data_IF_779659957818
#
_entry.id   IF_779659957818
#
_cell.length_a   1.000
_cell.length_b   1.000
_cell.length_c   1.000
_cell.angle_alpha   90.00
_cell.angle_beta   90.00
_cell.angle_gamma   90.00
#
_symmetry.space_group_name_H-M   'P 1'
#
loop_
_entity.id
_entity.type
_entity.pdbx_description
1 polymer ?
#
# COMPACT_ATOMS: atom_id res chain seq x y z
N UNK A 1 20.04 -3.52 20.29
CA UNK A 1 19.65 -2.78 20.44
C UNK A 1 18.77 -1.52 18.99
N UNK A 2 19.84 -1.60 18.47
CA UNK A 2 19.33 -0.63 17.25
C UNK A 2 18.38 -1.10 16.51
N UNK A 3 18.85 -2.20 15.53
CA UNK A 3 18.28 -3.09 14.99
C UNK A 3 17.03 -3.35 15.49
N UNK A 4 16.46 -3.61 16.59
CA UNK A 4 15.14 -4.10 17.29
C UNK A 4 13.87 -2.67 17.15
N UNK A 5 14.51 -1.53 17.75
CA UNK A 5 13.75 -0.39 17.28
C UNK A 5 13.39 -0.02 16.10
N UNK A 6 14.50 -0.67 15.27
CA UNK A 6 13.95 0.00 13.48
C UNK A 6 12.97 -1.00 12.79
N UNK A 7 13.00 -2.48 13.53
CA UNK A 7 11.83 -3.22 13.07
C UNK A 7 10.97 -2.79 13.54
N UNK A 8 10.20 -2.63 14.92
CA UNK A 8 8.99 -2.27 15.49
C UNK A 8 8.85 -0.98 14.82
N UNK A 9 9.78 0.31 14.78
CA UNK A 9 9.12 1.33 13.94
C UNK A 9 8.46 1.19 12.70
N UNK A 10 9.40 -0.23 11.63
CA UNK A 10 9.10 -0.15 10.35
C UNK A 10 7.56 -1.25 10.26
N UNK A 11 7.05 -1.56 11.48
CA UNK A 11 6.42 -2.65 11.62
C UNK A 11 4.78 -1.28 11.78
N UNK A 12 5.42 -0.49 12.55
CA UNK A 12 4.21 0.84 13.09
C UNK A 12 3.86 1.27 11.95
N UNK A 13 5.09 1.74 11.02
CA UNK A 13 4.48 2.60 9.68
C UNK A 13 3.88 1.60 8.73
N UNK A 14 4.00 0.16 8.44
CA UNK A 14 3.59 -0.76 7.86
C UNK A 14 1.78 -1.07 8.29
N UNK A 15 1.91 -0.93 9.61
CA UNK A 15 0.77 -1.24 10.01
C UNK A 15 -0.26 -0.41 9.89
N UNK A 16 0.03 1.08 10.09
CA UNK A 16 -0.62 2.49 10.13
C UNK A 16 -1.06 2.93 8.50
N UNK A 17 -0.63 2.32 7.96
CA UNK A 17 -0.63 2.64 6.36
C UNK A 17 -1.66 1.16 5.48
N UNK A 18 -1.62 0.63 6.33
CA UNK A 18 -2.73 -0.65 6.35
C UNK A 18 -4.01 -0.56 6.97
N UNK A 19 -3.89 0.44 8.27
CA UNK A 19 -5.26 0.69 8.34
C UNK A 19 -5.91 1.66 7.80
N UNK A 20 -5.25 2.71 7.08
CA UNK A 20 -5.30 3.74 6.41
C UNK A 20 -6.19 2.90 5.35
N UNK A 21 -5.27 2.16 4.16
CA UNK A 21 -5.87 1.60 3.49
C UNK A 21 -7.27 1.19 3.97
N UNK A 22 -7.85 0.23 5.10
CA UNK A 22 -8.87 -0.06 5.04
C UNK A 22 -9.83 0.42 5.18
N UNK A 23 -9.81 1.51 5.70
CA UNK A 23 -10.31 2.86 6.64
C UNK A 23 -10.89 3.55 5.44
N UNK A 24 -9.86 4.05 4.01
CA UNK A 24 -10.12 4.76 3.45
C UNK A 24 -11.14 3.80 2.34
N UNK A 25 -10.60 2.11 2.12
CA UNK A 25 -11.45 1.49 0.86
C UNK A 25 -13.08 0.72 1.44
N UNK A 26 -13.29 1.77 3.36
CA UNK A 26 -14.94 0.97 3.71
C UNK A 26 -15.38 2.31 3.34
N UNK A 27 -14.83 3.57 3.41
CA UNK A 27 -15.69 4.31 3.00
C UNK A 27 -15.88 4.93 2.09
N UNK A 28 -15.21 4.14 1.15
CA UNK A 28 -16.08 3.95 -0.69
C UNK A 28 -16.53 2.59 -0.52
N UNK A 29 -16.80 1.46 -0.43
CA UNK A 29 -18.01 0.87 -0.28
C UNK A 29 -19.23 0.89 0.28
N UNK A 30 -18.88 1.99 1.25
CA UNK A 30 -20.23 2.83 2.20
C UNK A 30 -20.82 3.46 1.21
N UNK A 31 -20.42 4.32 0.12
CA UNK A 31 -21.17 5.45 -0.84
C UNK A 31 -21.46 4.70 -2.16
N UNK A 32 -20.14 3.63 -2.28
CA UNK A 32 -20.23 2.79 -3.69
C UNK A 32 -20.56 1.49 -3.92
N UNK A 33 -21.10 0.70 -5.04
CA UNK A 33 -20.88 -0.83 -4.77
C UNK A 33 -19.47 -1.19 -4.82
N UNK A 34 -18.93 -2.43 -4.55
CA UNK A 34 -17.83 -3.07 -4.40
C UNK A 34 -17.15 -3.29 -6.17
N UNK A 35 -16.40 -2.16 -6.52
CA UNK A 35 -15.71 -2.49 -8.09
C UNK A 35 -14.50 -3.82 -8.18
N UNK A 36 -13.95 -4.04 -8.27
CA UNK A 36 -13.01 -5.31 -8.86
C UNK A 36 -11.96 -4.23 -7.96
N UNK A 37 -11.21 -2.89 -8.48
CA UNK A 37 -10.54 -2.22 -7.91
C UNK A 37 -10.37 -2.17 -6.44
N UNK A 38 -11.10 -1.82 -6.02
CA UNK A 38 -11.46 -1.85 -4.44
C UNK A 38 -11.66 -2.80 -3.62
N UNK A 39 -12.03 -4.36 -4.42
CA UNK A 39 -11.55 -5.65 -4.00
C UNK A 39 -10.25 -5.64 -3.73
N UNK A 40 -9.48 -5.44 -5.14
CA UNK A 40 -8.10 -5.57 -5.03
C UNK A 40 -7.47 -4.96 -4.00
N UNK A 41 -7.60 -3.49 -3.71
CA UNK A 41 -7.08 -2.19 -2.73
C UNK A 41 -7.05 -2.69 -1.41
N UNK A 42 -8.47 -3.54 -0.99
CA UNK A 42 -8.75 -4.11 0.42
C UNK A 42 -7.87 -5.41 0.67
N UNK A 43 -7.58 -6.37 -0.65
CA UNK A 43 -7.04 -7.53 -0.50
C UNK A 43 -6.03 -7.61 -0.28
N UNK A 44 -4.85 -6.80 -0.80
CA UNK A 44 -3.21 -6.37 -1.24
C UNK A 44 -2.75 -6.18 0.66
N UNK A 45 -2.73 -5.23 0.90
CA UNK A 45 -2.50 -5.45 2.25
C UNK A 45 -3.14 -6.76 3.53
N UNK A 46 -3.66 -6.98 2.95
CA UNK A 46 -4.08 -8.24 3.90
C UNK A 46 -3.59 -9.66 3.61
N UNK A 47 -2.94 -9.71 2.30
CA UNK A 47 -1.93 -10.92 1.67
C UNK A 47 -0.67 -10.19 2.79
N UNK A 48 -0.20 -8.99 2.91
CA UNK A 48 1.11 -9.46 3.89
C UNK A 48 1.03 -9.88 5.29
N UNK A 49 0.31 -9.31 6.02
CA UNK A 49 -0.43 -10.02 7.19
C UNK A 49 -0.46 -11.58 7.27
N UNK A 50 -1.00 -11.32 5.98
CA UNK A 50 -1.04 -13.72 6.15
C UNK A 50 0.15 -13.65 5.62
N UNK A 51 1.45 -13.78 5.01
CA UNK A 51 2.31 -14.32 4.54
C UNK A 51 3.27 -13.86 5.88
N UNK A 52 3.00 -12.47 6.68
CA UNK A 52 3.89 -12.42 7.86
C UNK A 52 3.72 -13.75 8.95
N UNK A 53 2.65 -14.18 9.36
CA UNK A 53 2.52 -15.39 10.19
C UNK A 53 2.76 -16.45 9.51
N UNK A 54 3.03 -16.47 8.01
CA UNK A 54 3.40 -18.31 7.51
C UNK A 54 5.03 -17.82 8.28
N UNK A 55 5.61 -19.47 8.17
CA UNK A 55 6.58 -19.44 8.99
C UNK A 55 8.15 -19.67 8.31
N UNK A 56 8.76 -19.81 8.66
CA UNK A 56 10.48 -19.74 7.83
C UNK A 56 10.75 -20.70 6.67
N UNK A 57 9.55 -20.13 5.59
CA UNK A 57 9.68 -20.67 4.34
C UNK A 57 10.71 -19.67 3.48
N UNK A 58 12.05 -20.38 2.62
CA UNK A 58 12.89 -19.50 2.21
C UNK A 58 11.92 -18.76 0.73
N UNK A 59 10.55 -18.99 0.44
CA UNK A 59 9.91 -17.90 -0.57
C UNK A 59 9.74 -17.31 0.36
N UNK A 60 9.06 -17.13 1.63
CA UNK A 60 8.55 -15.99 2.15
C UNK A 60 9.44 -14.53 1.78
N UNK A 61 10.68 -14.24 1.64
CA UNK A 61 11.17 -13.32 1.84
C UNK A 61 10.79 -12.68 0.36
N UNK A 62 11.24 -13.94 -0.89
CA UNK A 62 10.72 -13.42 -2.16
C UNK A 62 9.64 -12.73 -2.17
N UNK A 63 8.94 -13.70 -1.57
CA UNK A 63 6.76 -13.21 -2.16
C UNK A 63 6.52 -11.54 -1.09
N UNK A 64 7.28 -11.57 -0.10
CA UNK A 64 7.42 -10.37 0.84
C UNK A 64 8.41 -9.10 -0.43
N UNK A 65 9.14 -9.62 -1.08
CA UNK A 65 9.79 -8.47 -2.02
C UNK A 65 8.82 -7.93 -3.45
N UNK A 66 8.32 -8.98 -3.70
CA UNK A 66 7.74 -9.39 -5.16
C UNK A 66 6.05 -8.16 -4.73
N UNK A 67 5.64 -8.95 -3.33
CA UNK A 67 4.17 -7.81 -3.13
C UNK A 67 4.64 -6.32 -2.31
N UNK A 68 6.07 -5.85 -2.33
CA UNK A 68 6.76 -4.60 -2.03
C UNK A 68 6.32 -3.83 -3.50
N UNK A 69 6.90 -4.77 -4.63
CA UNK A 69 6.59 -4.42 -5.89
C UNK A 69 5.76 -3.75 -6.06
N UNK A 70 4.49 -4.80 -6.07
CA UNK A 70 3.20 -4.62 -6.51
C UNK A 70 2.70 -3.58 -5.29
N UNK A 71 2.87 -3.27 -4.55
CA UNK A 71 2.50 -1.99 -3.80
C UNK A 71 2.91 -0.85 -4.34
N UNK A 72 4.26 -0.61 -5.28
CA UNK A 72 4.93 0.88 -5.46
C UNK A 72 3.71 0.73 -6.67
N UNK A 73 3.41 -0.06 -7.59
CA UNK A 73 2.80 -0.08 -9.02
C UNK A 73 1.19 0.28 -8.34
N UNK A 74 0.51 -0.29 -7.77
CA UNK A 74 -0.92 0.04 -7.41
C UNK A 74 -0.88 1.61 -6.94
N UNK A 75 0.49 2.38 -6.06
CA UNK A 75 0.68 3.46 -5.85
C UNK A 75 0.62 4.44 -7.13
N UNK A 76 1.51 4.11 -7.70
CA UNK A 76 1.79 4.92 -9.42
C UNK A 76 0.29 4.80 -9.95
N UNK A 77 -0.23 3.34 -10.18
CA UNK A 77 -1.39 3.20 -10.91
C UNK A 77 -2.48 4.27 -10.43
N UNK A 78 -2.83 4.56 -8.94
CA UNK A 78 -3.23 5.28 -8.61
C UNK A 78 -3.86 6.83 -8.98
N UNK A 79 -1.94 7.09 -8.88
CA UNK A 79 -1.59 8.05 -9.68
C UNK A 79 -2.07 8.74 -10.84
N UNK A 80 -1.42 8.09 -12.03
CA UNK A 80 -1.72 8.29 -12.96
C UNK A 80 -3.33 8.05 -13.55
N UNK A 81 -3.83 7.40 -12.51
CA UNK A 81 -5.63 7.05 -13.16
C UNK A 81 -5.96 8.73 -12.60
N UNK A 82 -5.75 8.90 -11.37
CA UNK A 82 -6.03 10.38 -11.01
C UNK A 82 -5.78 11.61 -11.82
N UNK A 83 -4.58 11.71 -12.39
CA UNK A 83 -4.15 12.69 -13.50
C UNK A 83 -4.99 12.40 -14.69
N UNK A 84 -5.03 11.47 -15.57
CA UNK A 84 -6.00 11.10 -16.87
C UNK A 84 -7.54 11.26 -16.06
N UNK A 85 -7.96 11.23 -15.17
CA UNK A 85 -9.34 11.34 -14.99
C UNK A 85 -9.73 12.69 -15.09
N UNK A 86 -9.14 13.42 -14.34
CA UNK A 86 -9.01 14.97 -14.32
C UNK A 86 -9.13 15.70 -15.55
N UNK A 87 -8.17 15.61 -16.67
CA UNK A 87 -7.91 15.59 -17.95
C UNK A 87 -9.06 15.25 -18.80
N UNK A 88 -9.50 13.95 -18.71
CA UNK A 88 -10.97 13.65 -19.52
C UNK A 88 -12.11 13.50 -18.53
N UNK A 89 -12.38 14.30 -18.14
CA UNK A 89 -13.69 14.84 -17.24
C UNK A 89 -14.22 16.40 -17.64
N UNK A 90 -12.75 16.95 -17.59
CA UNK A 90 -12.89 18.51 -17.46
C UNK A 90 -11.72 19.00 -18.13
N UNK A 91 -10.87 18.21 -19.00
CA UNK A 91 -9.71 18.82 -19.47
C UNK A 91 -8.48 19.88 -18.79
N UNK A 92 -8.60 19.67 -17.21
CA UNK A 92 -8.36 21.05 -16.15
C UNK A 92 -7.55 19.97 -15.09
N UNK A 93 -6.64 20.39 -15.05
CA UNK A 93 -5.51 20.43 -14.02
C UNK A 93 -5.67 20.29 -12.68
N UNK A 94 -6.67 21.32 -12.31
CA UNK A 94 -7.55 21.73 -11.17
C UNK A 94 -8.18 20.82 -11.00
N UNK A 95 -9.07 19.96 -11.73
CA UNK A 95 -9.67 18.49 -11.25
C UNK A 95 -8.82 17.32 -11.14
N UNK A 96 -7.29 17.51 -11.87
CA UNK A 96 -6.39 16.58 -11.46
C UNK A 96 -6.04 16.72 -10.23
N UNK A 97 -5.90 17.65 -9.95
CA UNK A 97 -5.06 18.11 -8.39
C UNK A 97 -6.14 18.26 -7.30
N UNK A 98 -7.86 18.03 -7.98
CA UNK A 98 -8.57 17.83 -6.46
C UNK A 98 -8.93 15.66 -6.49
N UNK A 99 -8.21 15.53 -7.27
CA UNK A 99 -8.62 13.93 -7.34
C UNK A 99 -7.27 13.16 -6.94
N UNK A 100 -6.13 13.46 -6.90
CA UNK A 100 -4.74 13.58 -6.38
C UNK A 100 -4.99 13.89 -4.92
N UNK A 101 -5.72 15.19 -4.42
CA UNK A 101 -5.85 15.19 -3.30
C UNK A 101 -6.59 14.74 -2.05
N UNK A 102 -7.75 14.12 -2.84
CA UNK A 102 -8.73 13.42 -2.18
C UNK A 102 -8.34 11.94 -2.20
N UNK A 103 -7.31 11.51 -2.95
CA UNK A 103 -6.67 9.80 -2.79
C UNK A 103 -5.47 10.18 -2.66
N UNK A 104 -4.55 11.16 -2.38
CA UNK A 104 -2.89 10.77 -1.69
C UNK A 104 -3.02 9.86 -0.49
N UNK A 105 -3.35 10.40 0.68
CA UNK A 105 -4.00 8.79 1.52
C UNK A 105 -3.29 7.40 0.85
N UNK A 106 -4.34 7.01 0.32
CA UNK A 106 -4.07 5.99 0.31
C UNK A 106 -3.02 5.95 -1.07
N UNK A 107 -2.43 6.56 -1.92
CA UNK A 107 -1.18 6.81 -2.89
C UNK A 107 -0.32 6.58 -1.79
N UNK A 108 -0.24 7.12 -1.01
CA UNK A 108 1.00 7.66 -0.07
C UNK A 108 1.07 6.44 1.07
N UNK A 109 -0.05 5.64 1.30
CA UNK A 109 -0.31 4.62 2.07
C UNK A 109 0.43 3.06 1.25
N UNK A 110 0.24 3.00 -0.11
CA UNK A 110 0.54 1.92 -0.86
C UNK A 110 2.36 2.46 -0.81
N UNK A 111 2.97 3.75 -1.49
CA UNK A 111 3.77 4.15 -1.39
C UNK A 111 4.86 3.49 0.17
N UNK A 112 4.09 3.80 0.69
CA UNK A 112 5.11 3.47 2.66
C UNK A 112 4.82 2.06 2.41
N UNK A 113 3.85 1.32 2.22
CA UNK A 113 4.02 -0.36 2.27
C UNK A 113 4.78 -0.93 0.88
N UNK A 114 5.45 -0.07 0.13
CA UNK A 114 6.36 -0.36 -0.69
C UNK A 114 7.28 -0.38 -0.48
N UNK A 115 8.15 0.90 0.47
CA UNK A 115 9.25 1.40 0.89
C UNK A 115 9.57 0.30 2.06
N UNK A 116 8.54 0.63 2.98
CA UNK A 116 8.68 -0.22 4.27
C UNK A 116 8.83 -1.82 4.65
N UNK A 117 7.43 -1.99 3.62
CA UNK A 117 7.52 -3.65 3.70
C UNK A 117 9.07 -4.61 3.02
N UNK A 118 9.63 -4.00 2.01
CA UNK A 118 11.11 -4.22 1.64
C UNK A 118 12.11 -3.95 2.56
N UNK A 119 12.22 -2.80 3.30
CA UNK A 119 13.19 -2.37 4.43
C UNK A 119 12.77 -3.54 5.13
N UNK A 120 11.96 -3.67 5.92
CA UNK A 120 11.45 -4.75 6.88
C UNK A 120 12.19 -6.04 7.09
N UNK A 121 11.74 -6.09 5.57
CA UNK A 121 11.98 -8.14 5.13
C UNK A 121 13.80 -7.43 5.09
N UNK A 122 14.74 -6.73 4.06
CA UNK A 122 15.95 -6.66 4.31
C UNK A 122 16.74 -7.07 5.79
N UNK A 123 15.75 -5.99 6.85
CA UNK A 123 16.62 -6.08 8.06
C UNK A 123 16.22 -7.40 8.91
N UNK A 124 14.74 -7.78 8.79
CA UNK A 124 14.89 -9.59 9.19
C UNK A 124 15.74 -10.57 8.66
N UNK A 125 16.61 -10.18 7.57
CA UNK A 125 17.52 -11.10 7.14
C UNK A 125 19.25 -11.16 7.97
N UNK A 126 19.27 -9.64 8.49
CA UNK A 126 20.46 -9.54 8.93
C UNK A 126 20.37 -10.13 10.19
N UNK A 127 19.18 -10.41 11.70
CA UNK A 127 19.38 -10.88 12.18
C UNK A 127 19.01 -12.55 12.58
N UNK A 128 19.01 -13.07 11.23
CA UNK A 128 19.07 -14.04 11.30
C UNK A 128 20.62 -15.17 11.02
#
# INVERSE_FOLDING_TARGET
MKNIELIELYDKIIYTAIETILAYSIIIALIHPISLELAIILILPMLYLGIKKIGNLKSKSTIIKILSVIYGIVSGYILIVCIISGFLENATINVAYKNISINSLLILSFLLLSIFVYKRNQYEKIDL
#
